data_IF_239084044806
#
_entry.id   IF_239084044806
#
_cell.length_a   1.000
_cell.length_b   1.000
_cell.length_c   1.000
_cell.angle_alpha   90.00
_cell.angle_beta   90.00
_cell.angle_gamma   90.00
#
_symmetry.space_group_name_H-M   'P 1'
#
loop_
_entity.id
_entity.type
_entity.pdbx_description
1 polymer ?
2 non-polymer ?
3 non-polymer ?
4 water ?
#
# COMPACT_ATOMS: atom_id res chain seq x y z
N UNK A 1 -8.59 -1.03 -24.49
CA UNK A 1 -8.54 -2.07 -25.61
C UNK A 1 -9.00 -3.35 -24.92
N UNK A 2 -9.95 -4.12 -25.47
CA UNK A 2 -10.39 -5.22 -24.61
C UNK A 2 -9.38 -6.37 -24.58
N UNK A 3 -8.87 -6.73 -23.41
CA UNK A 3 -7.89 -7.75 -23.24
C UNK A 3 -8.40 -9.16 -23.08
N UNK A 4 -7.50 -10.11 -23.10
CA UNK A 4 -7.83 -11.53 -22.87
C UNK A 4 -8.23 -11.66 -21.41
N UNK A 5 -9.42 -12.21 -21.16
CA UNK A 5 -9.86 -12.34 -19.78
C UNK A 5 -8.92 -13.13 -18.84
N UNK A 6 -8.29 -14.23 -19.29
CA UNK A 6 -7.49 -14.98 -18.48
C UNK A 6 -6.17 -14.13 -18.25
N UNK A 7 -5.70 -13.38 -19.28
CA UNK A 7 -4.52 -12.51 -18.95
C UNK A 7 -4.87 -11.54 -17.82
N UNK A 8 -6.06 -10.92 -17.95
CA UNK A 8 -6.49 -9.99 -16.87
C UNK A 8 -6.50 -10.68 -15.53
N UNK A 9 -6.98 -11.92 -15.49
CA UNK A 9 -6.96 -12.68 -14.23
C UNK A 9 -5.54 -12.84 -13.67
N UNK A 10 -4.58 -13.19 -14.56
CA UNK A 10 -3.19 -13.31 -14.09
C UNK A 10 -2.67 -11.95 -13.63
N UNK A 11 -3.03 -10.89 -14.34
CA UNK A 11 -2.57 -9.54 -13.86
C UNK A 11 -3.16 -9.22 -12.49
N UNK A 12 -4.42 -9.56 -12.25
CA UNK A 12 -5.01 -9.30 -10.91
C UNK A 12 -4.43 -10.17 -9.88
N UNK A 13 -4.11 -11.44 -10.21
CA UNK A 13 -3.39 -12.30 -9.20
C UNK A 13 -2.01 -11.68 -8.90
N UNK A 14 -1.35 -11.16 -9.95
CA UNK A 14 -0.03 -10.50 -9.72
C UNK A 14 -0.21 -9.23 -8.87
N UNK A 15 -1.24 -8.44 -9.10
CA UNK A 15 -1.51 -7.25 -8.26
C UNK A 15 -1.65 -7.69 -6.82
N UNK A 16 -2.44 -8.72 -6.55
CA UNK A 16 -2.58 -9.19 -5.13
C UNK A 16 -1.23 -9.62 -4.60
N UNK A 17 -0.41 -10.34 -5.36
CA UNK A 17 0.93 -10.68 -4.91
C UNK A 17 1.75 -9.45 -4.51
N UNK A 18 1.71 -8.43 -5.38
CA UNK A 18 2.49 -7.24 -5.06
C UNK A 18 1.95 -6.46 -3.88
N UNK A 19 0.62 -6.35 -3.73
CA UNK A 19 0.13 -5.65 -2.58
C UNK A 19 0.58 -6.40 -1.28
N UNK A 20 0.61 -7.76 -1.36
CA UNK A 20 1.09 -8.52 -0.18
C UNK A 20 2.59 -8.16 0.07
N UNK A 21 3.39 -8.14 -1.02
CA UNK A 21 4.81 -7.82 -0.82
C UNK A 21 5.00 -6.44 -0.27
N UNK A 22 4.23 -5.45 -0.79
CA UNK A 22 4.40 -4.08 -0.25
C UNK A 22 4.20 -4.10 1.27
N UNK A 23 3.08 -4.66 1.74
CA UNK A 23 2.80 -4.57 3.18
C UNK A 23 3.71 -5.46 4.00
N UNK A 24 4.09 -6.64 3.46
CA UNK A 24 4.96 -7.50 4.21
C UNK A 24 6.38 -6.87 4.33
N UNK A 25 6.92 -6.35 3.21
CA UNK A 25 8.17 -5.59 3.37
C UNK A 25 8.00 -4.35 4.24
N UNK A 26 6.88 -3.59 4.16
CA UNK A 26 6.84 -2.35 4.97
C UNK A 26 6.79 -2.72 6.46
N UNK A 27 5.94 -3.74 6.79
CA UNK A 27 5.88 -4.10 8.20
C UNK A 27 7.24 -4.60 8.66
N UNK A 28 7.95 -5.38 7.86
CA UNK A 28 9.29 -5.88 8.27
C UNK A 28 10.26 -4.72 8.36
N UNK A 29 10.20 -3.71 7.48
CA UNK A 29 11.06 -2.47 7.63
C UNK A 29 10.78 -1.90 8.99
N UNK A 30 9.51 -1.68 9.34
CA UNK A 30 9.28 -1.03 10.65
C UNK A 30 9.60 -1.95 11.83
N UNK A 31 9.55 -3.26 11.71
CA UNK A 31 9.97 -4.16 12.77
C UNK A 31 11.52 -4.09 12.90
N UNK A 32 12.20 -4.06 11.77
CA UNK A 32 13.69 -4.01 11.85
C UNK A 32 14.08 -2.70 12.46
N UNK A 33 13.38 -1.59 12.11
CA UNK A 33 13.69 -0.31 12.77
C UNK A 33 13.41 -0.35 14.27
N UNK A 34 12.29 -0.97 14.62
CA UNK A 34 11.94 -1.06 16.05
C UNK A 34 12.98 -1.89 16.79
N UNK A 35 13.52 -2.93 16.17
CA UNK A 35 14.56 -3.75 16.82
C UNK A 35 15.95 -3.09 16.82
N UNK A 36 16.11 -2.04 16.03
CA UNK A 36 17.38 -1.29 16.05
C UNK A 36 18.33 -1.56 14.89
N UNK A 37 17.91 -2.39 13.91
CA UNK A 37 18.83 -2.71 12.73
C UNK A 37 18.50 -1.67 11.67
N UNK A 38 19.07 -0.48 11.80
CA UNK A 38 18.59 0.62 11.00
C UNK A 38 19.06 0.41 9.53
N UNK A 39 20.19 -0.24 9.28
CA UNK A 39 20.57 -0.44 7.87
C UNK A 39 19.78 -1.51 7.20
N UNK A 40 19.40 -2.53 7.96
CA UNK A 40 18.44 -3.48 7.35
C UNK A 40 17.09 -2.78 7.12
N UNK A 41 16.63 -1.97 8.10
CA UNK A 41 15.34 -1.27 7.93
C UNK A 41 15.39 -0.41 6.64
N UNK A 42 16.48 0.35 6.39
CA UNK A 42 16.56 1.15 5.17
C UNK A 42 16.37 0.37 3.89
N UNK A 43 16.99 -0.78 3.83
CA UNK A 43 16.87 -1.65 2.63
C UNK A 43 15.47 -2.22 2.48
N UNK A 44 14.86 -2.62 3.62
CA UNK A 44 13.48 -3.13 3.47
C UNK A 44 12.49 -2.07 3.08
N UNK A 45 12.65 -0.84 3.56
CA UNK A 45 11.80 0.29 3.07
C UNK A 45 11.95 0.43 1.53
N UNK A 46 13.19 0.43 1.06
CA UNK A 46 13.40 0.62 -0.37
C UNK A 46 12.78 -0.57 -1.15
N UNK A 47 12.89 -1.81 -0.62
CA UNK A 47 12.29 -2.94 -1.36
C UNK A 47 10.77 -2.82 -1.40
N UNK A 48 10.16 -2.38 -0.29
CA UNK A 48 8.67 -2.19 -0.28
C UNK A 48 8.29 -1.16 -1.34
N UNK A 49 9.05 -0.06 -1.46
CA UNK A 49 8.73 0.96 -2.50
C UNK A 49 8.94 0.41 -3.90
N UNK A 50 9.93 -0.47 -4.11
CA UNK A 50 10.07 -1.14 -5.46
C UNK A 50 8.76 -1.94 -5.71
N UNK A 51 8.22 -2.64 -4.67
CA UNK A 51 7.02 -3.49 -4.97
C UNK A 51 5.83 -2.54 -5.20
N UNK A 52 5.80 -1.33 -4.60
CA UNK A 52 4.70 -0.38 -4.82
C UNK A 52 4.72 -0.06 -6.36
N UNK A 53 5.87 0.14 -6.99
CA UNK A 53 5.90 0.41 -8.38
C UNK A 53 5.34 -0.73 -9.24
N UNK A 54 5.72 -1.94 -8.79
CA UNK A 54 5.20 -3.14 -9.49
C UNK A 54 3.68 -3.21 -9.37
N UNK A 55 3.12 -2.96 -8.18
CA UNK A 55 1.64 -2.97 -8.02
C UNK A 55 1.02 -1.96 -8.98
N UNK A 56 1.60 -0.74 -9.05
CA UNK A 56 1.05 0.25 -9.94
C UNK A 56 1.09 -0.20 -11.39
N UNK A 57 2.20 -0.83 -11.81
CA UNK A 57 2.21 -1.30 -13.18
C UNK A 57 1.10 -2.32 -13.49
N UNK A 58 0.79 -3.14 -12.49
CA UNK A 58 -0.36 -4.04 -12.78
C UNK A 58 -1.67 -3.30 -12.86
N UNK A 59 -1.91 -2.36 -11.95
CA UNK A 59 -3.18 -1.58 -12.02
C UNK A 59 -3.30 -0.91 -13.39
N UNK A 60 -2.20 -0.30 -13.86
CA UNK A 60 -2.27 0.43 -15.18
C UNK A 60 -2.59 -0.58 -16.33
N UNK A 61 -1.97 -1.77 -16.28
CA UNK A 61 -2.21 -2.63 -17.43
C UNK A 61 -3.60 -3.18 -17.38
N UNK A 62 -4.07 -3.53 -16.19
CA UNK A 62 -5.45 -4.08 -16.10
C UNK A 62 -6.44 -3.06 -16.64
N UNK A 63 -6.28 -1.77 -16.28
CA UNK A 63 -7.25 -0.77 -16.80
C UNK A 63 -7.14 -0.62 -18.28
N UNK A 64 -5.91 -0.64 -18.83
CA UNK A 64 -5.81 -0.50 -20.28
C UNK A 64 -6.55 -1.62 -21.00
N UNK A 65 -6.49 -2.84 -20.45
CA UNK A 65 -7.12 -4.03 -21.06
C UNK A 65 -8.61 -4.10 -20.63
N UNK A 66 -9.13 -3.01 -20.03
CA UNK A 66 -10.60 -2.85 -19.66
C UNK A 66 -11.02 -3.85 -18.63
N UNK A 67 -10.11 -4.30 -17.80
CA UNK A 67 -10.48 -5.07 -16.64
C UNK A 67 -10.68 -4.21 -15.38
N UNK A 68 -11.08 -4.91 -14.31
CA UNK A 68 -11.32 -4.21 -13.05
C UNK A 68 -10.23 -4.60 -12.05
N UNK A 69 -9.28 -3.69 -11.74
CA UNK A 69 -8.24 -4.08 -10.77
C UNK A 69 -8.86 -4.32 -9.41
N UNK A 70 -8.42 -5.41 -8.76
CA UNK A 70 -8.95 -5.71 -7.45
C UNK A 70 -7.86 -5.54 -6.39
N UNK A 71 -7.96 -4.50 -5.58
CA UNK A 71 -6.97 -4.25 -4.51
C UNK A 71 -7.60 -4.64 -3.16
N UNK A 72 -8.76 -5.39 -3.09
CA UNK A 72 -9.35 -5.58 -1.82
C UNK A 72 -8.61 -6.55 -0.91
N UNK A 73 -7.89 -7.52 -1.45
CA UNK A 73 -7.31 -8.55 -0.56
C UNK A 73 -5.86 -8.87 -0.90
N UNK A 74 -5.20 -9.36 0.14
CA UNK A 74 -3.85 -9.75 0.06
C UNK A 74 -3.75 -11.26 0.20
N UNK A 75 -2.62 -11.82 -0.17
CA UNK A 75 -2.30 -13.24 0.11
C UNK A 75 -1.90 -13.25 1.61
N UNK A 76 -1.87 -14.42 2.25
CA UNK A 76 -1.62 -14.35 3.73
C UNK A 76 -0.18 -13.81 4.01
N UNK A 77 -0.15 -12.91 4.98
CA UNK A 77 1.15 -12.37 5.34
C UNK A 77 1.95 -13.39 6.15
N UNK A 78 3.29 -13.28 6.00
CA UNK A 78 4.20 -14.09 6.80
C UNK A 78 5.04 -13.13 7.60
N UNK A 79 4.87 -13.10 8.91
CA UNK A 79 5.50 -11.97 9.72
C UNK A 79 6.61 -12.56 10.51
N UNK A 80 7.82 -12.15 10.25
CA UNK A 80 8.89 -12.89 11.10
C UNK A 80 9.08 -12.32 12.51
N UNK A 81 9.48 -13.07 13.56
CA UNK A 81 9.79 -12.38 14.81
C UNK A 81 11.26 -12.43 15.26
N UNK A 82 12.13 -12.81 14.32
CA UNK A 82 13.56 -12.59 14.43
C UNK A 82 14.05 -12.17 13.06
N UNK A 83 15.29 -11.63 13.01
CA UNK A 83 15.79 -11.21 11.77
C UNK A 83 15.81 -12.40 10.81
N UNK A 84 16.22 -13.60 11.24
CA UNK A 84 16.26 -14.72 10.28
C UNK A 84 14.84 -15.09 9.78
N UNK A 85 13.86 -15.08 10.67
CA UNK A 85 12.47 -15.33 10.24
C UNK A 85 11.96 -14.28 9.24
N UNK A 86 12.37 -13.02 9.39
CA UNK A 86 11.96 -11.98 8.42
C UNK A 86 12.57 -12.36 7.05
N UNK A 87 13.86 -12.72 6.98
CA UNK A 87 14.51 -13.07 5.74
C UNK A 87 13.74 -14.27 5.14
N UNK A 88 13.48 -15.27 6.00
CA UNK A 88 12.83 -16.50 5.48
C UNK A 88 11.40 -16.26 4.94
N UNK A 89 10.68 -15.41 5.65
CA UNK A 89 9.28 -15.05 5.31
C UNK A 89 9.22 -14.35 3.94
N UNK A 90 10.14 -13.36 3.79
CA UNK A 90 10.15 -12.60 2.52
C UNK A 90 10.66 -13.50 1.40
N UNK A 91 11.62 -14.40 1.66
CA UNK A 91 12.09 -15.30 0.58
C UNK A 91 10.92 -16.20 0.12
N UNK A 92 10.14 -16.74 1.06
CA UNK A 92 9.05 -17.64 0.63
C UNK A 92 8.03 -16.89 -0.19
N UNK A 93 7.74 -15.64 0.16
CA UNK A 93 6.78 -14.87 -0.63
C UNK A 93 7.29 -14.52 -2.00
N UNK A 94 8.57 -14.19 -2.04
CA UNK A 94 9.11 -13.79 -3.34
C UNK A 94 9.27 -14.99 -4.31
N UNK A 95 9.57 -16.20 -3.77
CA UNK A 95 9.55 -17.41 -4.64
C UNK A 95 8.14 -17.59 -5.23
N UNK A 96 7.12 -17.36 -4.42
CA UNK A 96 5.73 -17.57 -4.96
C UNK A 96 5.42 -16.49 -6.03
N UNK A 97 5.90 -15.26 -5.81
CA UNK A 97 5.70 -14.25 -6.86
C UNK A 97 6.38 -14.57 -8.19
N UNK A 98 7.64 -14.94 -8.11
CA UNK A 98 8.39 -15.34 -9.29
C UNK A 98 7.61 -16.44 -10.04
N UNK A 99 7.13 -17.47 -9.33
CA UNK A 99 6.46 -18.59 -10.06
C UNK A 99 5.16 -18.13 -10.70
N UNK A 100 4.46 -17.21 -10.00
CA UNK A 100 3.24 -16.66 -10.64
C UNK A 100 3.59 -15.90 -11.94
N UNK A 101 4.68 -15.10 -11.86
CA UNK A 101 4.99 -14.34 -13.08
C UNK A 101 5.51 -15.18 -14.23
N UNK A 102 6.19 -16.28 -13.89
CA UNK A 102 6.59 -17.20 -14.91
C UNK A 102 5.36 -17.78 -15.62
N UNK A 103 4.34 -18.16 -14.80
CA UNK A 103 3.16 -18.69 -15.45
C UNK A 103 2.39 -17.63 -16.22
N UNK A 104 2.25 -16.37 -15.68
CA UNK A 104 1.55 -15.32 -16.38
C UNK A 104 2.22 -14.96 -17.72
N UNK A 105 3.56 -14.94 -17.68
CA UNK A 105 4.27 -14.63 -18.93
C UNK A 105 4.05 -15.73 -19.98
N UNK A 106 4.07 -17.00 -19.55
CA UNK A 106 3.87 -18.05 -20.55
C UNK A 106 2.47 -18.01 -21.10
N UNK A 107 1.45 -17.77 -20.23
CA UNK A 107 0.09 -17.67 -20.68
C UNK A 107 -0.12 -16.52 -21.68
N UNK A 108 0.39 -15.33 -21.29
CA UNK A 108 0.18 -14.19 -22.17
C UNK A 108 0.88 -14.44 -23.53
N UNK A 109 2.06 -15.07 -23.52
CA UNK A 109 2.75 -15.34 -24.79
C UNK A 109 1.84 -16.27 -25.61
N UNK A 110 1.22 -17.24 -24.95
CA UNK A 110 0.41 -18.23 -25.75
C UNK A 110 -0.79 -17.57 -26.46
N UNK A 111 -1.31 -16.41 -26.00
CA UNK A 111 -2.43 -15.68 -26.62
C UNK A 111 -1.96 -14.44 -27.39
N UNK A 112 -0.63 -14.28 -27.54
CA UNK A 112 -0.12 -13.16 -28.36
C UNK A 112 -0.13 -11.85 -27.63
N UNK A 113 -0.37 -11.83 -26.31
CA UNK A 113 -0.38 -10.50 -25.60
C UNK A 113 1.04 -10.26 -25.14
N UNK A 114 1.85 -9.82 -26.13
CA UNK A 114 3.31 -9.72 -25.87
C UNK A 114 3.64 -8.56 -24.88
N UNK A 115 2.89 -7.46 -24.88
CA UNK A 115 3.23 -6.43 -23.86
C UNK A 115 2.93 -6.88 -22.42
N UNK A 116 1.84 -7.69 -22.27
CA UNK A 116 1.65 -8.25 -20.97
C UNK A 116 2.72 -9.31 -20.64
N UNK A 117 3.07 -10.12 -21.62
CA UNK A 117 4.14 -11.08 -21.39
C UNK A 117 5.44 -10.40 -20.92
N UNK A 118 5.76 -9.31 -21.62
CA UNK A 118 6.99 -8.56 -21.22
C UNK A 118 6.89 -7.88 -19.87
N UNK A 119 5.72 -7.47 -19.42
CA UNK A 119 5.58 -6.95 -18.05
C UNK A 119 5.84 -8.11 -17.07
N UNK A 120 5.25 -9.31 -17.31
CA UNK A 120 5.54 -10.41 -16.37
C UNK A 120 6.96 -10.87 -16.40
N UNK A 121 7.60 -10.89 -17.58
CA UNK A 121 9.01 -11.27 -17.63
C UNK A 121 9.89 -10.20 -16.95
N UNK A 122 9.57 -8.92 -17.12
CA UNK A 122 10.35 -7.87 -16.40
C UNK A 122 10.19 -8.04 -14.88
N UNK A 123 8.97 -8.22 -14.41
CA UNK A 123 8.80 -8.40 -12.94
C UNK A 123 9.43 -9.72 -12.51
N UNK A 124 9.36 -10.81 -13.32
CA UNK A 124 10.02 -12.05 -12.87
C UNK A 124 11.54 -11.81 -12.68
N UNK A 125 12.16 -11.02 -13.58
CA UNK A 125 13.61 -10.78 -13.39
C UNK A 125 13.82 -9.90 -12.14
N UNK A 126 12.89 -8.93 -11.87
CA UNK A 126 13.13 -8.14 -10.69
C UNK A 126 12.95 -8.99 -9.42
N UNK A 127 11.97 -9.92 -9.44
CA UNK A 127 11.82 -10.74 -8.25
C UNK A 127 13.00 -11.71 -8.12
N UNK A 128 13.64 -12.17 -9.22
CA UNK A 128 14.83 -12.99 -8.99
C UNK A 128 15.98 -12.16 -8.38
N UNK A 129 16.04 -10.87 -8.67
CA UNK A 129 17.03 -10.00 -7.98
C UNK A 129 16.70 -9.91 -6.51
N UNK A 130 15.42 -9.75 -6.14
CA UNK A 130 15.05 -9.77 -4.71
C UNK A 130 15.34 -11.08 -4.04
N UNK A 131 15.08 -12.21 -4.72
CA UNK A 131 15.42 -13.54 -4.24
C UNK A 131 16.96 -13.64 -3.99
N UNK A 132 17.72 -13.22 -4.98
CA UNK A 132 19.22 -13.24 -4.83
C UNK A 132 19.61 -12.49 -3.56
N UNK A 133 19.06 -11.29 -3.35
CA UNK A 133 19.39 -10.56 -2.16
C UNK A 133 19.07 -11.32 -0.88
N UNK A 134 17.85 -11.84 -0.77
CA UNK A 134 17.42 -12.54 0.40
C UNK A 134 18.19 -13.86 0.65
N UNK A 135 18.44 -14.59 -0.43
CA UNK A 135 19.30 -15.81 -0.29
C UNK A 135 20.68 -15.44 0.21
N UNK A 136 21.22 -14.31 -0.30
CA UNK A 136 22.58 -13.94 0.14
C UNK A 136 22.55 -13.62 1.64
N UNK A 137 21.48 -12.93 2.10
CA UNK A 137 21.49 -12.57 3.56
C UNK A 137 21.43 -13.87 4.31
N UNK A 138 20.61 -14.83 3.88
CA UNK A 138 20.53 -16.09 4.66
C UNK A 138 21.86 -16.87 4.58
N UNK A 139 22.60 -16.69 3.49
CA UNK A 139 23.93 -17.34 3.37
C UNK A 139 24.91 -16.76 4.45
N UNK A 140 24.86 -15.46 4.60
CA UNK A 140 25.70 -14.83 5.60
C UNK A 140 25.26 -15.29 6.97
N UNK A 141 23.95 -15.39 7.26
CA UNK A 141 23.55 -15.84 8.60
C UNK A 141 24.07 -17.29 8.78
N UNK A 142 24.04 -18.11 7.73
CA UNK A 142 24.51 -19.50 7.87
C UNK A 142 26.02 -19.54 8.14
N UNK A 143 26.82 -18.70 7.48
CA UNK A 143 28.28 -18.78 7.60
C UNK A 143 28.81 -17.99 8.82
N UNK A 144 28.09 -16.94 9.28
CA UNK A 144 28.64 -16.10 10.36
C UNK A 144 27.88 -16.27 11.64
N UNK A 145 26.65 -16.78 11.54
CA UNK A 145 25.68 -16.76 12.61
C UNK A 145 24.82 -15.48 12.61
N UNK A 146 23.64 -15.61 13.13
CA UNK A 146 22.64 -14.47 13.01
C UNK A 146 23.22 -13.22 13.73
N UNK A 147 23.84 -13.36 14.91
CA UNK A 147 24.20 -12.14 15.69
C UNK A 147 25.30 -11.37 14.98
N UNK A 148 26.34 -12.02 14.41
CA UNK A 148 27.38 -11.25 13.64
C UNK A 148 26.74 -10.63 12.44
N UNK A 149 25.87 -11.38 11.74
CA UNK A 149 25.24 -10.78 10.53
C UNK A 149 24.45 -9.51 10.94
N UNK A 150 23.57 -9.65 11.92
CA UNK A 150 22.69 -8.52 12.22
C UNK A 150 23.46 -7.34 12.82
N UNK A 151 24.47 -7.65 13.66
CA UNK A 151 25.21 -6.53 14.27
C UNK A 151 25.84 -5.65 13.22
N UNK A 152 26.28 -6.21 12.11
CA UNK A 152 26.92 -5.37 11.11
C UNK A 152 26.03 -4.31 10.50
N UNK A 153 24.74 -4.58 10.59
CA UNK A 153 23.79 -3.69 9.92
C UNK A 153 22.96 -2.88 10.93
N UNK A 154 23.47 -2.69 12.15
CA UNK A 154 22.78 -1.82 13.08
C UNK A 154 22.73 -0.39 12.56
N UNK A 155 23.80 0.09 11.89
CA UNK A 155 23.73 1.45 11.33
C UNK A 155 24.19 2.48 12.32
N UNK A 156 23.81 3.76 12.05
CA UNK A 156 24.29 4.96 12.82
C UNK A 156 23.14 5.38 13.68
N UNK A 157 23.52 6.01 14.79
CA UNK A 157 22.44 6.55 15.67
C UNK A 157 21.94 7.90 15.14
N UNK A 158 20.65 8.20 15.37
CA UNK A 158 20.07 9.48 14.83
C UNK A 158 20.70 10.63 15.56
N UNK A 159 20.84 11.76 14.86
CA UNK A 159 21.28 13.02 15.52
C UNK A 159 20.40 13.34 16.75
N UNK B 1 7.47 -0.01 24.81
CA UNK B 1 6.78 0.37 26.10
C UNK B 1 5.43 -0.32 26.03
N UNK B 2 4.94 -1.00 27.08
CA UNK B 2 3.70 -1.72 26.79
C UNK B 2 2.53 -0.77 26.86
N UNK B 3 1.79 -0.69 25.77
CA UNK B 3 0.65 0.19 25.62
C UNK B 3 -0.67 -0.31 26.15
N UNK B 4 -1.67 0.55 26.21
CA UNK B 4 -3.01 0.10 26.54
C UNK B 4 -3.58 -0.74 25.40
N UNK B 5 -4.03 -1.95 25.75
CA UNK B 5 -4.51 -2.85 24.68
C UNK B 5 -5.69 -2.27 23.83
N UNK B 6 -6.63 -1.48 24.38
CA UNK B 6 -7.65 -1.02 23.65
C UNK B 6 -7.12 0.15 22.75
N UNK B 7 -6.15 0.93 23.27
CA UNK B 7 -5.58 1.97 22.33
C UNK B 7 -4.94 1.25 21.14
N UNK B 8 -4.21 0.16 21.40
CA UNK B 8 -3.58 -0.55 20.25
C UNK B 8 -4.65 -1.06 19.29
N UNK B 9 -5.81 -1.49 19.80
CA UNK B 9 -6.90 -1.92 18.90
C UNK B 9 -7.39 -0.73 18.05
N UNK B 10 -7.58 0.46 18.66
CA UNK B 10 -7.96 1.59 17.83
C UNK B 10 -6.89 1.94 16.80
N UNK B 11 -5.64 1.82 17.21
CA UNK B 11 -4.54 2.13 16.22
C UNK B 11 -4.58 1.13 15.06
N UNK B 12 -4.83 -0.13 15.37
CA UNK B 12 -4.96 -1.13 14.25
C UNK B 12 -6.17 -0.91 13.43
N UNK B 13 -7.30 -0.51 14.05
CA UNK B 13 -8.43 -0.15 13.20
C UNK B 13 -8.11 1.03 12.30
N UNK B 14 -7.37 1.99 12.87
CA UNK B 14 -6.95 3.16 12.03
C UNK B 14 -6.04 2.70 10.93
N UNK B 15 -5.10 1.82 11.22
CA UNK B 15 -4.22 1.30 10.15
C UNK B 15 -5.04 0.66 9.02
N UNK B 16 -6.04 -0.16 9.37
CA UNK B 16 -6.89 -0.73 8.31
C UNK B 16 -7.58 0.36 7.54
N UNK B 17 -8.11 1.39 8.22
CA UNK B 17 -8.80 2.47 7.51
C UNK B 17 -7.82 3.15 6.51
N UNK B 18 -6.59 3.36 6.94
CA UNK B 18 -5.63 4.05 6.01
C UNK B 18 -5.20 3.16 4.89
N UNK B 19 -4.99 1.86 5.16
CA UNK B 19 -4.67 1.00 4.04
C UNK B 19 -5.80 1.00 2.97
N UNK B 20 -7.05 1.01 3.49
CA UNK B 20 -8.20 1.10 2.53
C UNK B 20 -8.11 2.43 1.73
N UNK B 21 -7.84 3.54 2.45
CA UNK B 21 -7.78 4.81 1.70
C UNK B 21 -6.61 4.88 0.71
N UNK B 22 -5.45 4.29 1.07
CA UNK B 22 -4.34 4.28 0.14
C UNK B 22 -4.80 3.59 -1.17
N UNK B 23 -5.35 2.37 -1.04
CA UNK B 23 -5.70 1.62 -2.25
C UNK B 23 -6.90 2.22 -2.99
N UNK B 24 -7.91 2.76 -2.25
CA UNK B 24 -9.06 3.36 -2.94
C UNK B 24 -8.62 4.62 -3.71
N UNK B 25 -7.80 5.47 -3.05
CA UNK B 25 -7.31 6.64 -3.80
C UNK B 25 -6.39 6.20 -4.92
N UNK B 26 -5.55 5.20 -4.74
CA UNK B 26 -4.62 4.88 -5.86
C UNK B 26 -5.40 4.30 -7.08
N UNK B 27 -6.36 3.36 -6.76
CA UNK B 27 -7.14 2.89 -7.88
C UNK B 27 -7.91 4.02 -8.53
N UNK B 28 -8.46 4.92 -7.73
CA UNK B 28 -9.17 6.07 -8.35
C UNK B 28 -8.23 7.01 -9.14
N UNK B 29 -7.00 7.22 -8.69
CA UNK B 29 -5.97 7.96 -9.48
C UNK B 29 -5.84 7.27 -10.82
N UNK B 30 -5.64 5.95 -10.82
CA UNK B 30 -5.37 5.30 -12.12
C UNK B 30 -6.63 5.24 -12.98
N UNK B 31 -7.82 5.18 -12.41
CA UNK B 31 -9.04 5.28 -13.19
C UNK B 31 -9.23 6.68 -13.77
N UNK B 32 -8.94 7.72 -13.01
CA UNK B 32 -9.08 9.07 -13.55
C UNK B 32 -8.05 9.29 -14.67
N UNK B 33 -6.84 8.75 -14.51
CA UNK B 33 -5.85 8.81 -15.63
C UNK B 33 -6.31 8.06 -16.88
N UNK B 34 -6.86 6.88 -16.62
CA UNK B 34 -7.41 6.07 -17.76
C UNK B 34 -8.51 6.79 -18.50
N UNK B 35 -9.38 7.49 -17.77
CA UNK B 35 -10.47 8.28 -18.37
C UNK B 35 -9.97 9.58 -19.00
N UNK B 36 -8.76 10.01 -18.67
CA UNK B 36 -8.17 11.19 -19.33
C UNK B 36 -8.20 12.46 -18.50
N UNK B 37 -8.62 12.37 -17.21
CA UNK B 37 -8.69 13.61 -16.35
C UNK B 37 -7.36 13.69 -15.64
N UNK B 38 -6.31 14.18 -16.37
CA UNK B 38 -4.97 14.02 -15.85
C UNK B 38 -4.74 14.94 -14.59
N UNK B 39 -5.41 16.09 -14.50
CA UNK B 39 -5.20 16.95 -13.30
C UNK B 39 -5.95 16.38 -12.09
N UNK B 40 -7.07 15.74 -12.31
CA UNK B 40 -7.71 15.06 -11.19
C UNK B 40 -6.82 13.85 -10.81
N UNK B 41 -6.25 13.12 -11.82
CA UNK B 41 -5.41 11.94 -11.50
C UNK B 41 -4.20 12.43 -10.64
N UNK B 42 -3.58 13.56 -10.97
CA UNK B 42 -2.39 13.98 -10.19
C UNK B 42 -2.71 14.21 -8.74
N UNK B 43 -3.86 14.80 -8.50
CA UNK B 43 -4.28 15.10 -7.13
C UNK B 43 -4.66 13.84 -6.37
N UNK B 44 -5.33 12.87 -7.02
CA UNK B 44 -5.61 11.65 -6.26
C UNK B 44 -4.38 10.81 -5.98
N UNK B 45 -3.40 10.83 -6.87
CA UNK B 45 -2.10 10.15 -6.58
C UNK B 45 -1.48 10.81 -5.29
N UNK B 46 -1.46 12.17 -5.24
CA UNK B 46 -0.88 12.81 -4.09
C UNK B 46 -1.70 12.52 -2.84
N UNK B 47 -3.02 12.42 -2.92
CA UNK B 47 -3.78 12.12 -1.66
C UNK B 47 -3.51 10.69 -1.24
N UNK B 48 -3.37 9.75 -2.18
CA UNK B 48 -3.03 8.37 -1.78
C UNK B 48 -1.71 8.35 -1.04
N UNK B 49 -0.71 9.07 -1.54
CA UNK B 49 0.61 9.12 -0.86
C UNK B 49 0.52 9.79 0.53
N UNK B 50 -0.37 10.77 0.68
CA UNK B 50 -0.63 11.31 2.05
C UNK B 50 -1.18 10.20 2.95
N UNK B 51 -2.06 9.32 2.42
CA UNK B 51 -2.63 8.28 3.32
C UNK B 51 -1.51 7.21 3.59
N UNK B 52 -0.55 7.01 2.67
CA UNK B 52 0.55 6.05 2.92
C UNK B 52 1.32 6.59 4.13
N UNK B 53 1.50 7.90 4.29
CA UNK B 53 2.24 8.35 5.44
C UNK B 53 1.48 8.13 6.73
N UNK B 54 0.15 8.33 6.66
CA UNK B 54 -0.70 8.06 7.83
C UNK B 54 -0.62 6.58 8.19
N UNK B 55 -0.70 5.66 7.20
CA UNK B 55 -0.57 4.22 7.52
C UNK B 55 0.76 3.96 8.25
N UNK B 56 1.84 4.54 7.71
CA UNK B 56 3.12 4.32 8.38
C UNK B 56 3.14 4.81 9.82
N UNK B 57 2.56 6.00 10.06
CA UNK B 57 2.47 6.49 11.42
C UNK B 57 1.76 5.52 12.41
N UNK B 58 0.71 4.90 11.90
CA UNK B 58 0.08 3.89 12.76
C UNK B 58 0.94 2.68 12.95
N UNK B 59 1.63 2.14 11.94
CA UNK B 59 2.49 0.94 12.15
C UNK B 59 3.56 1.30 13.20
N UNK B 60 4.17 2.50 13.08
CA UNK B 60 5.26 2.89 14.00
C UNK B 60 4.69 2.95 15.46
N UNK B 61 3.50 3.54 15.63
CA UNK B 61 3.04 3.70 17.04
C UNK B 61 2.69 2.36 17.61
N UNK B 62 2.05 1.51 16.82
CA UNK B 62 1.65 0.16 17.34
C UNK B 62 2.87 -0.61 17.78
N UNK B 63 3.95 -0.60 17.00
CA UNK B 63 5.18 -1.34 17.43
C UNK B 63 5.79 -0.71 18.67
N UNK B 64 5.80 0.63 18.76
CA UNK B 64 6.39 1.23 19.98
C UNK B 64 5.61 0.75 21.23
N UNK B 65 4.28 0.64 21.10
CA UNK B 65 3.40 0.21 22.23
C UNK B 65 3.38 -1.32 22.34
N UNK B 66 4.27 -2.02 21.59
CA UNK B 66 4.47 -3.49 21.67
C UNK B 66 3.28 -4.27 21.17
N UNK B 67 2.45 -3.66 20.34
CA UNK B 67 1.41 -4.42 19.66
C UNK B 67 1.88 -5.00 18.31
N UNK B 68 0.95 -5.73 17.70
CA UNK B 68 1.23 -6.37 16.42
C UNK B 68 0.43 -5.67 15.35
N UNK B 69 1.06 -4.86 14.48
CA UNK B 69 0.30 -4.21 13.42
C UNK B 69 -0.28 -5.25 12.47
N UNK B 70 -1.56 -5.07 12.09
CA UNK B 70 -2.23 -5.97 11.20
C UNK B 70 -2.50 -5.28 9.85
N UNK B 71 -1.71 -5.64 8.82
CA UNK B 71 -1.92 -5.09 7.46
C UNK B 71 -2.65 -6.11 6.57
N UNK B 72 -3.23 -7.21 7.14
CA UNK B 72 -3.77 -8.21 6.22
C UNK B 72 -5.02 -7.81 5.48
N UNK B 73 -5.84 -6.99 6.09
CA UNK B 73 -7.14 -6.72 5.46
C UNK B 73 -7.47 -5.21 5.40
N UNK B 74 -8.38 -4.92 4.48
CA UNK B 74 -8.89 -3.61 4.26
C UNK B 74 -10.36 -3.60 4.59
N UNK B 75 -10.87 -2.42 4.78
CA UNK B 75 -12.35 -2.23 4.85
C UNK B 75 -12.86 -2.34 3.39
N UNK B 76 -14.20 -2.50 3.20
CA UNK B 76 -14.62 -2.78 1.78
C UNK B 76 -14.38 -1.52 0.90
N UNK B 77 -13.84 -1.80 -0.28
CA UNK B 77 -13.52 -0.63 -1.09
C UNK B 77 -14.83 -0.19 -1.74
N UNK B 78 -14.84 1.11 -2.09
CA UNK B 78 -15.96 1.71 -2.84
C UNK B 78 -15.38 2.24 -4.11
N UNK B 79 -15.73 1.67 -5.27
CA UNK B 79 -15.00 2.05 -6.49
C UNK B 79 -15.94 2.83 -7.34
N UNK B 80 -15.58 4.04 -7.65
CA UNK B 80 -16.66 4.75 -8.46
C UNK B 80 -16.59 4.48 -9.97
N UNK B 81 -17.70 4.49 -10.76
CA UNK B 81 -17.64 4.32 -12.22
C UNK B 81 -17.85 5.58 -13.09
N UNK B 82 -17.98 6.74 -12.43
CA UNK B 82 -17.96 8.07 -13.02
C UNK B 82 -17.17 8.99 -12.10
N UNK B 83 -16.78 10.16 -12.60
CA UNK B 83 -16.04 11.07 -11.74
C UNK B 83 -16.89 11.41 -10.52
N UNK B 84 -18.22 11.65 -10.69
CA UNK B 84 -19.00 11.97 -9.48
C UNK B 84 -19.01 10.79 -8.47
N UNK B 85 -19.13 9.58 -8.95
CA UNK B 85 -19.11 8.40 -8.06
C UNK B 85 -17.75 8.27 -7.34
N UNK B 86 -16.64 8.57 -8.03
CA UNK B 86 -15.32 8.50 -7.37
C UNK B 86 -15.36 9.56 -6.24
N UNK B 87 -15.85 10.80 -6.48
CA UNK B 87 -15.85 11.81 -5.43
C UNK B 87 -16.73 11.28 -4.23
N UNK B 88 -17.93 10.78 -4.54
CA UNK B 88 -18.81 10.32 -3.47
C UNK B 88 -18.21 9.13 -2.67
N UNK B 89 -17.54 8.24 -3.39
CA UNK B 89 -16.97 7.02 -2.76
C UNK B 89 -15.88 7.40 -1.78
N UNK B 90 -15.00 8.31 -2.23
CA UNK B 90 -13.91 8.73 -1.34
C UNK B 90 -14.46 9.60 -0.20
N UNK B 91 -15.51 10.42 -0.42
CA UNK B 91 -16.05 11.21 0.69
C UNK B 91 -16.63 10.26 1.75
N UNK B 92 -17.36 9.23 1.34
CA UNK B 92 -17.94 8.34 2.36
C UNK B 92 -16.88 7.68 3.17
N UNK B 93 -15.79 7.26 2.51
CA UNK B 93 -14.73 6.63 3.27
C UNK B 93 -14.04 7.56 4.20
N UNK B 94 -13.81 8.79 3.75
CA UNK B 94 -13.05 9.68 4.61
C UNK B 94 -13.95 10.13 5.82
N UNK B 95 -15.29 10.25 5.63
CA UNK B 95 -16.16 10.50 6.81
C UNK B 95 -16.05 9.36 7.85
N UNK B 96 -15.92 8.13 7.39
CA UNK B 96 -15.82 7.01 8.35
C UNK B 96 -14.45 7.07 9.06
N UNK B 97 -13.36 7.42 8.30
CA UNK B 97 -12.03 7.57 8.95
C UNK B 97 -12.03 8.65 10.02
N UNK B 98 -12.58 9.83 9.69
CA UNK B 98 -12.67 10.93 10.63
C UNK B 98 -13.40 10.49 11.93
N UNK B 99 -14.52 9.78 11.79
CA UNK B 99 -15.30 9.39 13.01
C UNK B 99 -14.48 8.37 13.80
N UNK B 100 -13.76 7.49 13.10
CA UNK B 100 -12.88 6.55 13.90
C UNK B 100 -11.78 7.29 14.68
N UNK B 101 -11.19 8.29 14.03
CA UNK B 101 -10.13 8.94 14.75
C UNK B 101 -10.66 9.86 15.88
N UNK B 102 -11.86 10.37 15.71
CA UNK B 102 -12.49 11.10 16.83
C UNK B 102 -12.66 10.20 18.08
N UNK B 103 -13.14 8.99 17.77
CA UNK B 103 -13.34 8.02 18.89
C UNK B 103 -12.00 7.56 19.48
N UNK B 104 -10.97 7.26 18.63
CA UNK B 104 -9.64 6.80 19.08
C UNK B 104 -9.00 7.91 19.96
N UNK B 105 -9.17 9.16 19.49
CA UNK B 105 -8.56 10.24 20.28
C UNK B 105 -9.24 10.34 21.65
N UNK B 106 -10.57 10.24 21.68
CA UNK B 106 -11.26 10.36 23.02
C UNK B 106 -10.87 9.19 23.91
N UNK B 107 -10.79 7.96 23.36
CA UNK B 107 -10.42 6.87 24.18
C UNK B 107 -9.01 7.03 24.72
N UNK B 108 -8.06 7.34 23.83
CA UNK B 108 -6.69 7.42 24.28
C UNK B 108 -6.56 8.55 25.38
N UNK B 109 -7.29 9.66 25.22
CA UNK B 109 -7.22 10.72 26.24
C UNK B 109 -7.71 10.14 27.55
N UNK B 110 -8.81 9.39 27.49
CA UNK B 110 -9.42 8.87 28.79
C UNK B 110 -8.44 7.92 29.53
N UNK B 111 -7.43 7.28 28.89
CA UNK B 111 -6.46 6.46 29.56
C UNK B 111 -5.06 7.14 29.69
N UNK B 112 -5.02 8.44 29.41
CA UNK B 112 -3.77 9.21 29.58
C UNK B 112 -2.75 8.94 28.49
N UNK B 113 -3.09 8.31 27.36
CA UNK B 113 -2.03 8.06 26.34
C UNK B 113 -2.14 9.27 25.39
N UNK B 114 -1.51 10.33 25.88
CA UNK B 114 -1.68 11.62 25.16
C UNK B 114 -0.91 11.60 23.81
N UNK B 115 0.23 10.89 23.69
CA UNK B 115 0.86 10.89 22.32
C UNK B 115 0.03 10.16 21.28
N UNK B 116 -0.66 9.08 21.73
CA UNK B 116 -1.55 8.48 20.79
C UNK B 116 -2.79 9.36 20.53
N UNK B 117 -3.32 9.99 21.57
CA UNK B 117 -4.41 10.93 21.37
C UNK B 117 -4.05 12.01 20.31
N UNK B 118 -2.81 12.51 20.44
CA UNK B 118 -2.40 13.57 19.53
C UNK B 118 -2.19 13.04 18.11
N UNK B 119 -1.79 11.80 17.93
CA UNK B 119 -1.70 11.20 16.56
C UNK B 119 -3.13 11.13 16.02
N UNK B 120 -4.10 10.63 16.81
CA UNK B 120 -5.46 10.58 16.24
C UNK B 120 -6.05 11.94 15.95
N UNK B 121 -5.77 12.95 16.82
CA UNK B 121 -6.28 14.30 16.53
C UNK B 121 -5.58 14.90 15.32
N UNK B 122 -4.29 14.66 15.14
CA UNK B 122 -3.59 15.19 13.94
C UNK B 122 -4.23 14.56 12.70
N UNK B 123 -4.40 13.21 12.74
CA UNK B 123 -4.98 12.60 11.54
C UNK B 123 -6.44 13.02 11.35
N UNK B 124 -7.24 13.21 12.44
CA UNK B 124 -8.62 13.72 12.28
C UNK B 124 -8.63 15.09 11.52
N UNK B 125 -7.72 15.98 11.90
CA UNK B 125 -7.66 17.27 11.17
C UNK B 125 -7.24 17.05 9.72
N UNK B 126 -6.31 16.12 9.49
CA UNK B 126 -5.95 15.92 8.10
C UNK B 126 -7.14 15.35 7.29
N UNK B 127 -7.89 14.44 7.89
CA UNK B 127 -9.01 13.90 7.13
C UNK B 127 -10.12 14.96 6.94
N UNK B 128 -10.30 15.90 7.89
CA UNK B 128 -11.24 16.98 7.62
C UNK B 128 -10.74 17.86 6.46
N UNK B 129 -9.45 18.01 6.26
CA UNK B 129 -8.99 18.72 5.06
C UNK B 129 -9.31 17.92 3.80
N UNK B 130 -9.13 16.60 3.82
CA UNK B 130 -9.56 15.78 2.69
C UNK B 130 -11.02 15.83 2.42
N UNK B 131 -11.84 15.82 3.47
CA UNK B 131 -13.29 15.93 3.40
C UNK B 131 -13.62 17.31 2.75
N UNK B 132 -12.98 18.37 3.21
CA UNK B 132 -13.27 19.74 2.67
C UNK B 132 -12.97 19.70 1.14
N UNK B 133 -11.84 19.13 0.72
CA UNK B 133 -11.53 19.08 -0.70
C UNK B 133 -12.65 18.32 -1.47
N UNK B 134 -13.07 17.12 -1.02
CA UNK B 134 -13.97 16.32 -1.76
C UNK B 134 -15.36 16.98 -1.75
N UNK B 135 -15.79 17.54 -0.61
CA UNK B 135 -17.08 18.34 -0.59
C UNK B 135 -17.03 19.48 -1.57
N UNK B 136 -15.85 20.16 -1.66
CA UNK B 136 -15.77 21.30 -2.61
C UNK B 136 -15.94 20.77 -4.06
N UNK B 137 -15.33 19.62 -4.36
CA UNK B 137 -15.45 19.11 -5.76
C UNK B 137 -16.90 18.81 -6.01
N UNK B 138 -17.58 18.21 -5.05
CA UNK B 138 -19.04 17.89 -5.28
C UNK B 138 -19.87 19.16 -5.39
N UNK B 139 -19.47 20.21 -4.69
CA UNK B 139 -20.19 21.47 -4.75
C UNK B 139 -20.06 22.03 -6.22
N UNK B 140 -18.86 21.95 -6.76
CA UNK B 140 -18.68 22.41 -8.15
C UNK B 140 -19.48 21.57 -9.10
N UNK B 141 -19.50 20.24 -8.93
CA UNK B 141 -20.32 19.41 -9.81
C UNK B 141 -21.83 19.85 -9.71
N UNK B 142 -22.25 20.14 -8.51
CA UNK B 142 -23.68 20.54 -8.28
C UNK B 142 -23.98 21.87 -8.96
N UNK B 143 -23.06 22.82 -8.92
CA UNK B 143 -23.31 24.18 -9.44
C UNK B 143 -23.05 24.25 -10.94
N UNK B 144 -22.07 23.46 -11.43
CA UNK B 144 -21.70 23.62 -12.88
C UNK B 144 -22.15 22.47 -13.72
N UNK B 145 -22.49 21.33 -13.09
CA UNK B 145 -22.72 20.09 -13.81
C UNK B 145 -21.40 19.29 -13.93
N UNK B 146 -21.54 17.99 -13.97
CA UNK B 146 -20.31 17.14 -13.96
C UNK B 146 -19.40 17.43 -15.19
N UNK B 147 -19.97 17.64 -16.40
CA UNK B 147 -19.12 17.75 -17.57
C UNK B 147 -18.26 19.00 -17.52
N UNK B 148 -18.82 20.14 -17.15
CA UNK B 148 -17.97 21.36 -17.02
C UNK B 148 -16.94 21.17 -15.94
N UNK B 149 -17.31 20.55 -14.78
CA UNK B 149 -16.31 20.41 -13.74
C UNK B 149 -15.18 19.52 -14.28
N UNK B 150 -15.54 18.36 -14.85
CA UNK B 150 -14.44 17.42 -15.18
C UNK B 150 -13.58 17.91 -16.38
N UNK B 151 -14.21 18.59 -17.32
CA UNK B 151 -13.44 19.12 -18.47
C UNK B 151 -12.36 20.09 -17.99
N UNK B 152 -12.63 20.85 -16.94
CA UNK B 152 -11.57 21.82 -16.54
C UNK B 152 -10.26 21.19 -16.11
N UNK B 153 -10.43 19.94 -15.66
CA UNK B 153 -9.28 19.25 -15.06
C UNK B 153 -8.75 18.14 -15.99
N UNK B 154 -9.00 18.26 -17.30
CA UNK B 154 -8.39 17.26 -18.22
C UNK B 154 -6.88 17.38 -18.18
N UNK B 155 -6.36 18.59 -18.07
CA UNK B 155 -4.90 18.76 -18.04
C UNK B 155 -4.24 18.87 -19.38
N UNK B 156 -2.92 18.67 -19.40
CA UNK B 156 -2.12 18.84 -20.63
C UNK B 156 -1.81 17.45 -21.21
N UNK B 157 -1.61 17.44 -22.53
CA UNK B 157 -1.23 16.14 -23.18
C UNK B 157 0.28 15.84 -23.02
N UNK B 158 0.63 14.56 -22.88
CA UNK B 158 2.05 14.23 -22.59
C UNK B 158 2.85 14.58 -23.81
N UNK B 159 4.10 15.00 -23.61
CA UNK B 159 5.04 15.15 -24.76
C UNK B 159 5.05 13.89 -25.67
X LIG C 1 5.50 6.02 -1.97
X LIG C 1 2.51 3.32 -4.54
X LIG C 1 1.00 1.16 -0.44
X LIG C 1 4.17 3.98 2.10
X LIG C 1 4.96 5.38 -3.04
X LIG C 1 5.27 5.63 -4.42
X LIG C 1 4.38 4.85 -5.19
X LIG C 1 3.52 4.19 -4.22
X LIG C 1 4.29 4.59 -6.68
X LIG C 1 6.48 6.45 -4.86
X LIG C 1 5.75 7.72 -5.09
X LIG C 1 6.69 8.67 -5.90
X LIG C 1 6.19 9.56 -6.66
X LIG C 1 7.95 8.49 -5.67
X LIG C 1 1.78 2.54 -3.60
X LIG C 1 0.67 1.59 -4.00
X LIG C 1 0.28 1.05 -2.81
X LIG C 1 1.10 1.61 -1.78
X LIG C 1 0.17 1.38 -5.44
X LIG C 1 -0.79 0.05 -2.47
X LIG C 1 -1.80 0.43 -3.24
X LIG C 1 1.81 1.69 0.61
X LIG C 1 1.72 1.21 1.98
X LIG C 1 2.57 2.02 2.71
X LIG C 1 3.22 2.96 1.74
X LIG C 1 0.84 0.07 2.41
X LIG C 1 2.93 2.02 4.15
X LIG C 1 2.07 1.41 4.99
X LIG C 1 4.80 4.85 1.18
X LIG C 1 5.65 5.91 1.59
X LIG C 1 6.03 6.47 0.37
X LIG C 1 5.31 5.75 -0.62
X LIG C 1 5.99 6.25 3.00
X LIG C 1 6.90 7.73 0.09
X LIG C 1 8.28 7.22 0.33
X LIG C 1 9.26 8.40 0.30
X LIG C 1 8.79 9.49 -0.20
X LIG C 1 10.47 8.17 0.71
X LIG C 1 3.92 4.48 -2.91
X LIG C 1 2.01 2.52 -2.28
X LIG C 1 2.76 2.75 0.45
X LIG C 1 4.61 4.76 -0.17
X LIG C 1 3.31 3.60 -1.21
X LIG D 1 7.29 -7.16 -6.97
X LIG E 1 10.12 -8.59 -4.84
X LIG F 1 -5.51 9.20 6.24
X LIG G 1 -7.82 11.17 3.94
#
# INVERSE_FOLDING_TARGET
MKGDQKVIEYLNRGLRSELTAVSQYWLHYRMLEDWGYKDLAKKWRAESIEEMAHADKFVERILFLEGLPNLQTLDPLRIGQTVKEVLESDLAAEREARALYQEGAAYAASVGDFPSKNLFEELMGDEEHHIDFLETQLDLVSKLGLELYAQHHIGKLDD
MKGDQKVIEYLNRGLRSELTAVSQYWLHYRMLEDWGYKDLAKKWRAESIEEMAHADKFVERILFLEGLPNLQTLDPLRIGQTVKEVLESDLAAEREARALYQEGAAYAASVGDFPSKNLFEELMGDEEHHIDFLETQLDLVSKLGLELYAQHHIGKLDD
HEM CHA CHB CHC CHD C1A C2A C3A C4A CMA CAA CBA CGA O1A O2A C1B C2B C3B C4B CMB CAB CBB C1C C2C C3C C4C CMC CAC CBC C1D C2D C3D C4D CMD CAD CBD CGD O1D O2D NA NB NC ND FE
FE FE
FE FE
FE FE
FE FE
#
